data_IF_037684138085
#
_entry.id   IF_037684138085
#
_cell.length_a   1.000
_cell.length_b   1.000
_cell.length_c   1.000
_cell.angle_alpha   90.00
_cell.angle_beta   90.00
_cell.angle_gamma   90.00
#
_symmetry.space_group_name_H-M   'P 1'
#
loop_
_entity.id
_entity.type
_entity.pdbx_description
1 polymer ?
#
# COMPACT_ATOMS: atom_id res chain seq x y z
N UNK A 1 -15.45 -13.34 -1.36
CA UNK A 1 -13.97 -13.16 -2.29
C UNK A 1 -13.08 -13.39 -1.23
N UNK A 2 -12.34 -14.41 -1.39
CA UNK A 2 -10.95 -14.77 -0.50
C UNK A 2 -9.63 -13.73 -1.17
N UNK A 3 -8.99 -13.22 0.43
CA UNK A 3 -8.05 -12.53 0.33
C UNK A 3 -7.17 -12.96 1.44
N UNK A 4 -5.82 -13.48 0.94
CA UNK A 4 -4.69 -13.63 2.37
C UNK A 4 -4.57 -12.29 3.43
N UNK A 5 -4.57 -11.27 2.68
CA UNK A 5 -4.76 -10.19 3.39
C UNK A 5 -5.48 -8.67 2.81
N UNK A 6 -5.78 -8.52 3.87
CA UNK A 6 -7.22 -7.17 3.61
C UNK A 6 -6.67 -6.05 4.61
N UNK A 7 -6.47 -5.49 4.07
CA UNK A 7 -5.82 -3.93 4.26
C UNK A 7 -7.21 -2.85 4.48
N UNK A 8 -7.53 -2.21 5.94
CA UNK A 8 -8.44 -0.62 6.08
C UNK A 8 -7.93 0.27 5.85
N UNK A 9 -8.09 0.78 4.73
CA UNK A 9 -7.70 2.72 4.91
C UNK A 9 -6.74 2.49 3.35
N UNK A 10 -7.03 2.86 2.29
CA UNK A 10 -5.68 2.98 1.24
C UNK A 10 -5.06 4.26 1.56
N UNK A 11 -4.89 4.89 2.58
CA UNK A 11 -3.69 5.76 2.95
C UNK A 11 -2.33 5.24 2.29
N UNK A 12 -1.58 6.22 2.91
CA UNK A 12 0.27 6.07 2.64
C UNK A 12 0.36 4.70 3.32
N UNK A 13 0.22 4.47 4.33
CA UNK A 13 0.27 3.51 5.18
C UNK A 13 -0.49 1.90 4.66
N UNK A 14 -1.09 2.25 4.49
CA UNK A 14 -2.16 0.93 3.83
C UNK A 14 -1.59 0.74 2.55
N UNK A 15 -1.26 1.45 1.60
CA UNK A 15 -0.55 1.75 0.10
C UNK A 15 0.56 1.01 0.66
N UNK A 16 1.83 1.42 1.23
CA UNK A 16 2.78 0.82 1.71
C UNK A 16 2.99 -0.43 1.80
N UNK A 17 1.92 -0.93 3.02
CA UNK A 17 1.70 -1.82 3.36
C UNK A 17 1.74 -3.36 2.36
N UNK A 18 0.67 -2.55 1.14
CA UNK A 18 0.32 -3.65 -0.13
C UNK A 18 1.55 -4.15 -0.32
N UNK A 19 2.24 -2.50 -0.95
CA UNK A 19 3.49 -2.45 -2.21
C UNK A 19 4.41 -3.50 -1.67
N UNK A 20 4.10 -3.25 -0.47
CA UNK A 20 5.69 -4.47 0.29
C UNK A 20 5.28 -5.72 0.18
N UNK A 21 3.70 -5.92 0.62
CA UNK A 21 3.59 -7.73 0.86
C UNK A 21 4.16 -7.84 -0.62
N UNK A 22 2.69 -7.42 -1.90
CA UNK A 22 3.60 -8.08 -3.65
C UNK A 22 4.94 -7.99 -3.56
N UNK A 23 5.81 -7.07 -3.14
CA UNK A 23 6.73 -7.12 -3.45
C UNK A 23 7.72 -8.50 -3.02
N UNK A 24 7.51 -8.56 -1.69
CA UNK A 24 7.83 -9.84 -0.96
C UNK A 24 7.45 -11.44 -1.37
N UNK A 25 6.20 -11.23 -1.85
CA UNK A 25 5.27 -12.20 -2.77
C UNK A 25 6.07 -12.55 -3.50
N UNK A 26 6.38 -11.30 -4.87
CA UNK A 26 7.33 -11.63 -6.00
C UNK A 26 8.65 -12.17 -5.60
N UNK A 27 9.56 -11.83 -4.60
CA UNK A 27 10.78 -12.18 -4.21
C UNK A 27 10.80 -13.55 -3.62
N UNK A 28 9.66 -14.28 -3.03
CA UNK A 28 9.67 -15.49 -2.76
C UNK A 28 8.86 -16.25 -3.63
N UNK A 29 8.54 -15.93 -4.52
CA UNK A 29 7.59 -17.15 -5.57
C UNK A 29 6.35 -17.02 -5.24
N UNK A 30 6.17 -16.33 -4.32
CA UNK A 30 4.50 -16.71 -3.33
C UNK A 30 3.39 -15.56 -4.10
N UNK A 31 2.28 -16.94 -4.06
CA UNK A 31 0.82 -15.68 -4.75
C UNK A 31 0.15 -15.76 -3.83
N UNK A 32 0.21 -14.32 -3.08
CA UNK A 32 -0.74 -13.72 -1.94
C UNK A 32 -1.76 -12.85 -2.83
N UNK A 33 -3.03 -13.17 -2.25
CA UNK A 33 -4.01 -12.09 -2.59
C UNK A 33 -4.27 -11.06 -1.40
N UNK A 34 -3.61 -9.45 -2.29
CA UNK A 34 -4.18 -8.65 -1.07
C UNK A 34 -5.13 -7.50 -1.71
N UNK A 35 -6.19 -7.73 -0.33
CA UNK A 35 -7.16 -6.33 -0.79
C UNK A 35 -7.03 -5.01 -0.13
N UNK A 36 -7.12 -3.71 -0.67
CA UNK A 36 -6.78 -2.49 0.14
C UNK A 36 -8.47 -2.20 -0.30
N UNK A 37 -8.93 -2.05 1.30
CA UNK A 37 -10.57 -1.19 1.27
C UNK A 37 -10.42 0.03 1.33
N UNK A 38 -11.10 0.96 0.91
CA UNK A 38 -11.19 2.71 1.10
C UNK A 38 -12.48 3.46 1.35
N UNK A 39 -12.74 3.92 2.54
CA UNK A 39 -14.36 4.31 2.21
C UNK A 39 -14.43 5.49 0.89
N UNK A 40 -13.47 5.57 0.31
CA UNK A 40 -13.74 6.37 -1.11
C UNK A 40 -13.88 5.87 -2.40
N UNK A 41 -14.29 7.12 -2.84
CA UNK A 41 -14.99 6.59 -4.79
C UNK A 41 -13.43 6.27 -5.12
N UNK A 42 -12.69 7.22 -4.62
CA UNK A 42 -10.84 7.11 -5.93
C UNK A 42 -10.11 7.54 -4.21
N UNK A 43 -8.91 6.69 -4.67
CA UNK A 43 -7.46 6.38 -3.71
C UNK A 43 -7.12 7.86 -3.91
N UNK A 44 -7.04 8.47 -1.80
CA UNK A 44 -6.32 9.81 -2.11
C UNK A 44 -7.73 11.13 -1.74
N UNK A 45 -8.96 10.61 -1.92
CA UNK A 45 -9.85 11.65 -1.92
C UNK A 45 -9.61 12.43 -0.47
N UNK A 46 -9.64 11.31 0.31
CA UNK A 46 -10.01 12.00 1.93
C UNK A 46 -8.75 11.57 2.40
N UNK A 47 -7.45 12.03 2.06
CA UNK A 47 -6.41 12.28 2.26
C UNK A 47 -5.90 13.86 2.28
N UNK A 48 -5.64 14.61 3.80
CA UNK A 48 -5.62 15.96 4.15
C UNK A 48 -3.93 15.79 5.04
N UNK A 49 -3.31 16.19 3.83
CA UNK A 49 -1.47 16.91 4.48
C UNK A 49 -1.42 18.13 3.87
N UNK A 50 -0.41 18.30 4.67
CA UNK A 50 1.07 19.17 4.22
C UNK A 50 1.74 18.86 2.96
N UNK A 51 2.00 17.69 3.22
CA UNK A 51 2.75 16.28 1.96
C UNK A 51 4.62 16.55 2.07
N UNK A 52 4.93 17.35 3.30
CA UNK A 52 6.26 17.37 3.82
C UNK A 52 6.33 15.85 4.36
N UNK A 53 7.32 14.77 3.49
CA UNK A 53 7.43 13.99 3.63
C UNK A 53 9.22 13.61 3.60
N UNK A 54 9.51 12.25 4.43
CA UNK A 54 11.12 12.02 4.76
C UNK A 54 11.25 11.18 3.19
N UNK A 55 11.88 11.69 2.29
CA UNK A 55 12.70 11.18 1.69
C UNK A 55 12.63 9.90 1.30
N UNK A 56 14.16 9.23 2.60
CA UNK A 56 14.25 8.09 2.32
C UNK A 56 13.32 6.58 2.77
N UNK A 57 12.18 7.25 2.98
CA UNK A 57 11.07 6.64 2.97
C UNK A 57 10.39 5.62 2.18
N UNK A 58 10.28 6.91 1.05
CA UNK A 58 9.37 6.35 -0.34
C UNK A 58 10.43 6.16 -0.80
N UNK A 59 11.67 6.08 -1.33
CA UNK A 59 13.02 5.65 -1.98
C UNK A 59 12.86 4.19 -1.94
N UNK A 60 13.21 3.57 0.06
CA UNK A 60 12.91 2.25 -0.15
C UNK A 60 11.59 1.51 -0.18
N UNK A 61 10.57 2.12 -0.36
CA UNK A 61 9.44 1.12 -1.07
C UNK A 61 9.53 1.27 -2.16
N UNK A 62 9.47 2.08 -2.99
CA UNK A 62 9.41 2.76 -4.37
C UNK A 62 11.34 2.93 -4.65
N UNK A 63 12.47 1.86 -5.07
CA UNK A 63 13.58 2.31 -5.70
C UNK A 63 13.40 2.75 -7.04
N UNK A 64 13.94 3.87 -7.45
CA UNK A 64 13.79 4.16 -8.90
C UNK A 64 14.99 3.70 -9.74
#
# INVERSE_FOLDING_TARGET
MEYDVVIVGGGPAGLSAAIRLKQLAAETGAAIGVCVLAKVSELGAHILSVAVIDPPAITQLLPY
#
